data_IF_333129411388
#
_entry.id   IF_333129411388
#
_cell.length_a   1.000
_cell.length_b   1.000
_cell.length_c   1.000
_cell.angle_alpha   90.00
_cell.angle_beta   90.00
_cell.angle_gamma   90.00
#
_symmetry.space_group_name_H-M   'P 1'
#
loop_
_entity.id
_entity.type
_entity.pdbx_description
1 polymer ?
#
# COMPACT_ATOMS: atom_id res chain seq x y z
N UNK A 1 -11.34 -16.69 -19.21
CA UNK A 1 -10.50 -15.96 -19.68
C UNK A 1 -9.33 -15.75 -20.37
N UNK A 2 -9.11 -14.65 -21.26
CA UNK A 2 -7.16 -14.99 -21.70
C UNK A 2 -6.65 -14.19 -20.96
N UNK A 3 -5.08 -14.85 -20.64
CA UNK A 3 -4.17 -14.43 -19.64
C UNK A 3 -4.46 -12.45 -20.31
N UNK A 4 -4.13 -11.67 -19.28
CA UNK A 4 -4.18 -10.23 -19.84
C UNK A 4 -2.10 -9.79 -19.73
N UNK A 5 -1.34 -10.06 -21.39
CA UNK A 5 -0.36 -9.98 -21.55
C UNK A 5 0.01 -8.26 -20.84
N UNK A 6 -0.89 -7.31 -21.34
CA UNK A 6 -0.79 -5.94 -21.46
C UNK A 6 -1.56 -4.91 -20.34
N UNK A 7 -1.06 -3.64 -19.96
CA UNK A 7 -2.57 -3.28 -19.32
C UNK A 7 -2.98 -1.33 -19.66
N UNK A 8 -3.59 -1.62 -20.39
CA UNK A 8 -4.40 -0.74 -20.78
C UNK A 8 -4.85 0.53 -19.93
N UNK A 9 -5.34 1.49 -20.15
CA UNK A 9 -6.04 3.05 -19.53
C UNK A 9 -7.10 2.31 -18.64
N UNK A 10 -7.84 1.65 -19.34
CA UNK A 10 -9.35 0.87 -18.84
C UNK A 10 -8.99 -0.39 -18.20
N UNK A 11 -8.11 -1.46 -17.84
CA UNK A 11 -7.59 -2.35 -17.46
C UNK A 11 -6.88 -1.20 -16.12
N UNK A 12 -6.44 -0.28 -16.01
CA UNK A 12 -5.71 0.37 -14.87
C UNK A 12 -7.02 0.80 -14.02
N UNK A 13 -7.93 1.74 -14.31
CA UNK A 13 -9.29 2.55 -14.20
C UNK A 13 -9.79 1.12 -13.26
N UNK A 14 -9.98 -0.34 -13.75
CA UNK A 14 -10.77 -1.20 -13.44
C UNK A 14 -10.31 -1.92 -12.04
N UNK A 15 -8.59 -1.42 -11.91
CA UNK A 15 -7.82 -2.17 -11.53
C UNK A 15 -8.19 -1.14 -9.85
N UNK A 16 -7.91 0.36 -10.19
CA UNK A 16 -8.60 1.00 -8.95
C UNK A 16 -9.62 1.19 -8.64
N UNK A 17 -10.83 0.42 -9.41
CA UNK A 17 -12.13 0.85 -9.15
C UNK A 17 -12.37 -0.36 -8.02
N UNK A 18 -11.77 -1.73 -8.70
CA UNK A 18 -11.87 -3.14 -8.03
C UNK A 18 -10.91 -3.03 -6.50
N UNK A 19 -9.84 -2.25 -6.61
CA UNK A 19 -9.24 -1.75 -5.23
C UNK A 19 -10.25 -1.15 -4.14
N UNK A 20 -10.38 -0.18 -4.38
CA UNK A 20 -11.37 0.81 -3.74
C UNK A 20 -12.57 0.26 -2.78
N UNK A 21 -13.39 -0.91 -4.16
CA UNK A 21 -14.15 -1.83 -3.60
C UNK A 21 -13.55 -3.06 -2.65
N UNK A 22 -12.43 -3.62 -2.73
CA UNK A 22 -11.55 -4.32 -2.20
C UNK A 22 -11.33 -3.71 -0.71
N UNK A 23 -10.86 -2.68 -0.52
CA UNK A 23 -10.56 -1.90 0.67
C UNK A 23 -11.68 -1.54 1.18
N UNK A 24 -13.05 -1.30 0.90
CA UNK A 24 -14.24 -0.73 1.27
C UNK A 24 -14.49 -2.09 2.06
N UNK A 25 -14.96 -3.24 1.37
CA UNK A 25 -15.03 -4.75 2.09
C UNK A 25 -13.68 -5.12 3.09
N UNK A 26 -12.47 -4.69 3.38
CA UNK A 26 -11.88 -5.11 4.24
C UNK A 26 -11.46 -3.72 5.35
N UNK A 27 -12.01 -2.69 5.17
CA UNK A 27 -12.08 -1.49 5.90
C UNK A 27 -11.81 -2.01 7.34
N UNK A 28 -12.78 -2.26 8.04
CA UNK A 28 -12.97 -3.03 9.57
C UNK A 28 -11.99 -4.01 9.59
N UNK A 29 -11.33 -5.27 9.05
CA UNK A 29 -10.82 -6.24 9.05
C UNK A 29 -9.05 -5.46 9.16
N UNK A 30 -9.09 -4.31 8.69
CA UNK A 30 -7.74 -3.28 8.23
C UNK A 30 -7.27 -2.50 9.55
N UNK A 31 -8.85 -2.14 10.16
CA UNK A 31 -8.66 -1.02 10.92
C UNK A 31 -8.55 -2.20 12.50
N UNK A 32 -9.04 -3.37 12.65
CA UNK A 32 -8.62 -4.01 13.49
C UNK A 32 -6.88 -4.12 13.70
N UNK A 33 -6.15 -4.29 12.57
CA UNK A 33 -5.03 -4.57 12.46
C UNK A 33 -4.18 -3.30 12.74
N UNK A 34 -4.56 -1.91 13.19
CA UNK A 34 -3.86 -0.20 13.25
C UNK A 34 -3.63 -0.50 14.84
N UNK A 35 -2.38 -0.91 15.24
CA UNK A 35 -1.67 -0.68 16.31
C UNK A 35 -0.07 -0.02 15.96
N UNK A 36 -0.10 0.50 15.12
CA UNK A 36 1.86 1.35 14.85
C UNK A 36 0.74 2.23 13.86
N UNK A 37 1.87 3.76 13.83
CA UNK A 37 2.33 4.06 14.70
C UNK A 37 1.47 4.56 16.04
N UNK A 38 0.14 4.97 15.68
CA UNK A 38 -0.83 4.98 16.70
C UNK A 38 -2.22 4.09 16.38
N UNK A 39 -2.44 3.06 17.58
CA UNK A 39 -3.40 2.54 17.64
C UNK A 39 -4.73 3.14 17.51
N UNK A 40 -5.45 3.38 16.82
CA UNK A 40 -6.53 4.63 16.68
C UNK A 40 -7.49 3.59 15.83
N UNK A 41 -7.37 2.73 15.12
CA UNK A 41 -8.40 1.88 14.28
C UNK A 41 -9.03 2.26 13.52
N UNK A 42 -7.85 3.25 12.34
CA UNK A 42 -8.69 3.77 11.56
C UNK A 42 -7.70 3.71 10.27
N UNK A 43 -6.71 2.80 9.82
CA UNK A 43 -6.33 2.57 8.70
C UNK A 43 -6.70 2.67 7.64
N UNK A 44 -7.94 1.12 7.89
CA UNK A 44 -8.20 0.83 6.47
C UNK A 44 -9.56 1.86 6.00
N UNK A 45 -9.73 2.64 7.14
CA UNK A 45 -10.92 3.68 7.04
C UNK A 45 -9.95 4.90 5.83
N UNK A 46 -8.66 5.14 6.56
CA UNK A 46 -7.93 6.08 5.72
C UNK A 46 -7.47 5.86 4.31
N UNK A 47 -7.04 4.83 4.23
CA UNK A 47 -6.85 3.94 3.01
C UNK A 47 -8.21 4.11 1.72
N UNK A 48 -9.08 3.63 2.55
CA UNK A 48 -10.54 3.58 1.60
C UNK A 48 -10.96 5.42 1.21
N UNK A 49 -10.77 5.57 1.94
CA UNK A 49 -11.20 7.59 1.51
C UNK A 49 -10.41 7.99 0.75
N UNK A 50 -9.09 7.82 1.09
CA UNK A 50 -7.65 8.10 -0.08
C UNK A 50 -8.36 7.04 -1.42
N UNK A 51 -9.08 6.21 -1.90
CA UNK A 51 -9.38 5.64 -2.64
C UNK A 51 -10.02 6.70 -3.58
N UNK A 52 -11.26 6.66 -2.47
CA UNK A 52 -12.62 7.61 -3.10
C UNK A 52 -12.02 8.53 -3.70
N UNK A 53 -11.21 9.50 -2.95
CA UNK A 53 -10.78 9.94 -3.71
C UNK A 53 -9.78 10.36 -5.20
N UNK A 54 -9.64 9.51 -5.41
CA UNK A 54 -8.69 8.62 -6.84
C UNK A 54 -9.75 8.29 -7.78
N UNK A 55 -11.00 7.52 -7.32
CA UNK A 55 -12.55 7.37 -8.12
C UNK A 55 -12.75 8.41 -8.60
N UNK A 56 -12.93 9.54 -7.74
CA UNK A 56 -13.56 10.83 -8.13
C UNK A 56 -12.98 11.51 -8.65
N UNK A 57 -11.51 11.71 -9.23
CA UNK A 57 -10.61 12.09 -9.91
C UNK A 57 -11.20 11.84 -10.89
N UNK A 58 -10.75 10.40 -11.47
CA UNK A 58 -11.02 9.49 -12.20
C UNK A 58 -12.18 9.74 -13.39
N UNK A 59 -13.39 9.99 -12.80
CA UNK A 59 -14.60 10.33 -13.05
C UNK A 59 -14.75 11.18 -14.08
N UNK A 60 -13.95 12.31 -13.91
CA UNK A 60 -13.66 13.40 -14.23
C UNK A 60 -12.21 13.80 -15.61
N UNK A 61 -11.80 12.57 -15.32
CA UNK A 61 -10.18 12.42 -16.30
C UNK A 61 -11.02 11.98 -17.91
N UNK A 62 -10.03 12.43 -18.36
CA UNK A 62 -10.37 11.61 -20.05
C UNK A 62 -9.60 10.24 -19.97
N UNK A 63 -10.04 9.29 -21.10
CA UNK A 63 -10.07 8.07 -21.10
C UNK A 63 -8.59 7.38 -21.35
N UNK A 64 -8.01 8.55 -21.67
CA UNK A 64 -6.18 7.72 -21.77
C UNK A 64 -5.33 7.88 -21.21
N UNK A 65 -4.34 7.18 -20.98
CA UNK A 65 -3.44 6.78 -20.19
C UNK A 65 -3.11 7.29 -19.34
N UNK A 66 -2.56 8.86 -20.13
CA UNK A 66 -1.45 10.28 -19.65
C UNK A 66 -2.52 10.49 -18.57
N UNK A 67 -4.07 10.84 -19.03
CA UNK A 67 -5.06 11.46 -18.22
C UNK A 67 -5.72 10.30 -16.73
N UNK A 68 -5.52 9.24 -17.29
CA UNK A 68 -5.49 8.44 -16.04
C UNK A 68 -4.59 8.25 -14.93
N UNK A 69 -3.56 8.06 -15.31
CA UNK A 69 -2.13 8.47 -14.41
C UNK A 69 -2.28 9.96 -13.56
N UNK A 70 -2.41 10.57 -14.73
CA UNK A 70 -2.02 11.93 -14.03
C UNK A 70 -3.61 11.85 -12.53
N UNK A 71 -5.01 11.61 -13.08
CA UNK A 71 -5.34 11.26 -12.01
C UNK A 71 -5.23 10.96 -11.14
N UNK A 72 -5.01 9.47 -11.02
CA UNK A 72 -4.45 8.90 -10.11
C UNK A 72 -3.44 9.53 -9.27
N UNK A 73 -2.09 10.04 -9.55
CA UNK A 73 -1.56 10.76 -8.70
C UNK A 73 -2.00 12.18 -8.21
N UNK A 74 -2.80 12.68 -8.65
CA UNK A 74 -3.62 13.78 -8.23
C UNK A 74 -4.58 13.41 -6.98
N UNK A 75 -5.54 12.56 -7.84
CA UNK A 75 -6.81 12.11 -6.57
C UNK A 75 -5.89 11.58 -5.43
N UNK A 76 -4.75 10.90 -5.65
CA UNK A 76 -4.06 10.02 -4.35
C UNK A 76 -3.67 11.09 -3.32
N UNK A 77 -2.63 12.19 -3.76
CA UNK A 77 -2.04 13.11 -3.21
C UNK A 77 -3.14 14.33 -2.59
N UNK A 78 -4.27 14.61 -3.33
CA UNK A 78 -5.06 15.31 -2.23
C UNK A 78 -6.36 14.64 -1.78
N UNK A 79 -6.24 13.46 -2.09
CA UNK A 79 -7.15 12.84 -1.01
C UNK A 79 -6.67 12.20 -0.02
N UNK A 80 -5.41 12.00 0.37
CA UNK A 80 -4.64 11.11 1.32
C UNK A 80 -5.03 11.61 2.76
N UNK A 81 -5.64 10.63 3.53
CA UNK A 81 -5.88 10.75 4.98
C UNK A 81 -4.99 9.85 5.57
N UNK A 82 -4.51 10.52 6.98
CA UNK A 82 -3.47 10.13 7.58
C UNK A 82 -2.64 9.43 7.15
N UNK A 83 -1.52 8.76 7.81
CA UNK A 83 -0.29 8.53 7.48
C UNK A 83 -0.47 7.29 6.37
N UNK A 84 -1.27 6.45 6.09
CA UNK A 84 -1.69 5.42 5.63
C UNK A 84 -2.25 5.45 4.60
N UNK A 85 -3.21 7.00 4.19
CA UNK A 85 -3.34 7.30 3.03
C UNK A 85 -2.11 8.07 2.63
N UNK A 86 -1.35 8.80 2.83
CA UNK A 86 0.04 9.42 2.56
C UNK A 86 0.95 8.37 1.98
N UNK A 87 1.16 7.57 2.80
CA UNK A 87 2.01 6.62 2.59
C UNK A 87 1.10 5.96 0.98
N UNK A 88 0.05 5.31 0.80
CA UNK A 88 -0.44 4.95 -0.31
C UNK A 88 -0.62 5.75 -1.37
N UNK A 89 -0.87 6.83 -1.20
CA UNK A 89 -0.90 8.12 -2.19
C UNK A 89 0.59 7.91 -2.90
N UNK A 90 1.68 8.02 -2.18
CA UNK A 90 3.18 7.86 -2.57
C UNK A 90 3.03 6.46 -3.74
N UNK A 91 2.71 5.48 -3.17
CA UNK A 91 2.70 4.42 -3.80
C UNK A 91 1.76 4.50 -5.16
N UNK A 92 0.52 4.57 -5.23
CA UNK A 92 0.16 4.96 -6.45
C UNK A 92 1.00 6.33 -7.25
N UNK A 93 1.06 7.28 -6.85
CA UNK A 93 1.85 8.30 -7.48
C UNK A 93 2.95 7.36 -8.10
N UNK A 94 3.84 7.07 -7.57
CA UNK A 94 5.06 6.18 -8.36
C UNK A 94 4.63 4.84 -8.89
N UNK A 95 3.57 4.53 -8.94
CA UNK A 95 3.25 3.75 -9.85
C UNK A 95 2.78 4.40 -11.54
N UNK A 96 1.72 5.31 -11.37
CA UNK A 96 1.35 5.99 -12.32
C UNK A 96 2.22 6.44 -12.72
N UNK A 97 3.59 7.26 -12.71
CA UNK A 97 4.54 8.58 -13.14
C UNK A 97 4.70 7.14 -13.80
N UNK A 98 5.32 6.22 -13.80
CA UNK A 98 6.19 5.72 -15.06
C UNK A 98 5.16 4.68 -15.95
N UNK A 99 3.67 4.25 -15.12
CA UNK A 99 2.71 3.65 -16.06
C UNK A 99 2.16 4.77 -17.37
N UNK A 100 2.68 6.06 -16.55
CA UNK A 100 1.72 7.33 -18.02
C UNK A 100 3.02 7.63 -18.75
N UNK A 101 4.13 6.75 -19.02
CA UNK A 101 5.34 6.58 -20.02
C UNK A 101 4.87 6.55 -20.86
N UNK A 102 3.78 5.81 -21.05
CA UNK A 102 3.57 5.01 -22.37
C UNK A 102 1.62 4.56 -22.65
N UNK A 103 1.29 4.38 -23.56
CA UNK A 103 -0.42 4.25 -23.94
C UNK A 103 -0.59 2.79 -23.28
N UNK A 104 0.64 1.85 -23.64
CA UNK A 104 0.37 0.31 -23.17
C UNK A 104 1.65 0.06 -21.96
N UNK A 105 1.17 -0.86 -21.40
CA UNK A 105 2.25 -1.16 -20.21
C UNK A 105 2.67 -2.59 -20.41
N UNK A 106 3.67 -3.31 -20.71
CA UNK A 106 4.09 -4.59 -20.86
C UNK A 106 4.93 -5.06 -19.48
N UNK A 107 4.85 -6.33 -19.07
CA UNK A 107 5.45 -6.66 -18.31
C UNK A 107 7.00 -5.99 -18.23
N UNK A 108 7.69 -5.43 -18.04
CA UNK A 108 8.90 -4.56 -18.28
C UNK A 108 8.38 -3.13 -17.66
N UNK A 109 7.64 -2.62 -18.29
CA UNK A 109 6.80 -1.59 -17.61
C UNK A 109 6.69 -1.03 -16.68
N UNK A 110 5.98 -2.49 -16.16
CA UNK A 110 5.27 -2.94 -14.80
C UNK A 110 5.85 -3.32 -13.70
N UNK A 111 7.09 -3.82 -13.97
CA UNK A 111 8.18 -4.14 -13.01
C UNK A 111 8.88 -2.71 -12.88
N UNK A 112 8.80 -1.83 -13.68
CA UNK A 112 9.73 -0.30 -13.26
C UNK A 112 8.73 0.12 -12.68
N UNK A 113 7.38 0.32 -12.72
CA UNK A 113 6.05 0.93 -11.87
C UNK A 113 6.48 0.36 -10.81
N UNK A 114 6.60 -0.58 -10.21
CA UNK A 114 6.18 -1.77 -9.05
C UNK A 114 7.68 -0.77 -8.28
N UNK A 115 8.45 -1.15 -9.07
CA UNK A 115 10.22 -0.60 -8.31
C UNK A 115 9.85 1.22 -7.71
N UNK A 116 8.93 2.09 -8.43
CA UNK A 116 9.45 3.25 -8.65
C UNK A 116 7.94 3.40 -7.77
N UNK A 117 7.07 2.40 -7.03
CA UNK A 117 6.42 2.91 -6.28
C UNK A 117 7.06 2.36 -4.87
N UNK A 118 7.79 1.65 -4.59
CA UNK A 118 8.69 1.30 -3.82
C UNK A 118 9.65 2.23 -3.23
N UNK A 119 9.91 3.00 -4.20
CA UNK A 119 11.20 4.18 -4.10
C UNK A 119 10.33 5.30 -3.55
N UNK A 120 9.69 5.55 -4.22
CA UNK A 120 8.47 6.88 -3.55
C UNK A 120 7.72 6.53 -2.33
N UNK A 121 7.57 5.58 -2.03
CA UNK A 121 6.28 5.36 -0.51
C UNK A 121 8.22 5.70 0.30
N UNK A 122 8.92 5.04 0.41
CA UNK A 122 10.28 4.86 1.08
C UNK A 122 11.19 6.58 1.06
N UNK A 123 10.85 7.27 -0.01
CA UNK A 123 10.99 8.82 -0.31
C UNK A 123 10.11 9.60 0.16
N UNK A 124 8.94 8.85 0.65
CA UNK A 124 7.63 10.14 1.41
C UNK A 124 8.45 10.11 2.73
N UNK A 125 9.13 9.25 3.36
CA UNK A 125 8.95 9.15 4.85
C UNK A 125 10.63 9.44 5.45
N UNK A 126 10.42 10.35 6.56
CA UNK A 126 11.81 10.78 7.49
C UNK A 126 12.92 10.20 7.51
N UNK A 127 11.93 8.85 8.79
CA UNK A 127 13.04 7.91 9.01
C UNK A 127 11.60 6.78 8.78
N UNK A 128 12.17 5.92 7.34
CA UNK A 128 11.25 4.75 7.11
C UNK A 128 11.47 3.90 8.57
N UNK A 129 10.73 2.73 8.17
CA UNK A 129 10.43 1.91 9.58
C UNK A 129 10.40 0.74 8.96
N UNK A 130 10.89 -0.62 9.13
CA UNK A 130 11.15 -2.06 8.92
C UNK A 130 9.56 -2.46 9.66
N UNK A 131 9.08 -3.38 9.19
CA UNK A 131 8.23 -3.94 9.19
C UNK A 131 6.48 -3.20 9.51
N UNK A 132 6.88 -2.32 8.15
CA UNK A 132 5.45 -1.47 7.94
C UNK A 132 5.28 -1.59 6.48
N UNK A 133 4.17 -1.12 6.21
CA UNK A 133 4.05 -1.30 4.54
C UNK A 133 4.90 -0.83 3.18
N UNK A 134 6.19 -0.26 4.07
CA UNK A 134 7.23 -0.17 3.66
C UNK A 134 7.91 -1.03 3.22
N UNK A 135 8.18 -2.12 4.05
CA UNK A 135 8.75 -3.20 3.84
C UNK A 135 7.65 -4.03 2.84
N UNK A 136 6.60 -4.26 2.79
CA UNK A 136 6.02 -5.16 2.22
C UNK A 136 5.56 -4.65 0.92
N UNK A 137 5.91 -2.83 0.42
CA UNK A 137 6.03 -2.69 -1.14
C UNK A 137 7.61 -3.09 -1.24
N UNK A 138 8.45 -2.40 -0.88
CA UNK A 138 9.76 -3.00 -1.51
C UNK A 138 10.08 -4.14 -1.91
N UNK A 139 9.50 -5.36 -0.71
CA UNK A 139 9.89 -6.85 -0.97
C UNK A 139 9.19 -7.47 -2.25
N UNK A 140 8.00 -7.02 -2.36
CA UNK A 140 7.11 -7.36 -3.87
C UNK A 140 7.69 -6.80 -4.72
N UNK A 141 7.99 -5.88 -5.05
CA UNK A 141 8.49 -4.95 -6.12
C UNK A 141 10.14 -5.65 -6.22
N UNK A 142 10.77 -6.01 -5.22
CA UNK A 142 12.08 -6.49 -5.39
C UNK A 142 12.36 -8.18 -5.90
N UNK A 143 10.96 -8.85 -5.77
CA UNK A 143 10.61 -9.84 -6.26
C UNK A 143 9.90 -9.89 -7.53
N UNK A 144 9.07 -9.13 -7.80
CA UNK A 144 9.05 -8.92 -8.95
C UNK A 144 10.26 -8.67 -9.99
N UNK A 145 11.08 -7.63 -9.78
CA UNK A 145 12.20 -7.33 -10.78
C UNK A 145 13.28 -8.60 -11.06
N UNK A 146 13.73 -9.66 -9.48
CA UNK A 146 13.80 -10.46 -9.44
C UNK A 146 13.22 -12.19 -10.56
N UNK A 147 12.24 -11.92 -10.38
CA UNK A 147 11.24 -12.92 -11.31
C UNK A 147 11.56 -12.43 -13.07
N UNK A 148 11.20 -11.42 -13.45
CA UNK A 148 11.67 -10.70 -14.71
C UNK A 148 12.60 -10.53 -15.14
N UNK A 149 14.00 -11.22 -14.58
CA UNK A 149 15.42 -11.46 -14.88
C UNK A 149 15.17 -13.08 -15.50
N UNK A 150 14.37 -13.45 -15.08
CA UNK A 150 14.04 -15.09 -15.80
C UNK A 150 13.68 -14.95 -16.91
N UNK A 151 13.53 -16.27 -17.63
CA UNK A 151 12.85 -16.49 -19.12
C UNK A 151 12.02 -16.72 -19.23
N UNK A 152 11.16 -16.19 -20.14
CA UNK A 152 9.63 -15.64 -20.13
C UNK A 152 8.79 -15.27 -18.77
N UNK A 153 9.13 -14.51 -18.69
CA UNK A 153 8.37 -13.79 -17.22
C UNK A 153 7.19 -12.98 -18.20
N UNK A 154 5.59 -13.23 -17.58
CA UNK A 154 4.54 -12.54 -17.93
C UNK A 154 4.05 -11.91 -17.03
N UNK A 155 3.23 -10.66 -17.14
CA UNK A 155 2.76 -9.65 -16.26
C UNK A 155 1.87 -10.59 -14.59
N UNK A 156 1.17 -11.87 -15.42
CA UNK A 156 0.45 -12.36 -14.43
C UNK A 156 1.85 -13.38 -13.63
N UNK A 157 2.62 -13.70 -13.80
CA UNK A 157 3.53 -14.35 -12.94
C UNK A 157 4.43 -13.14 -12.40
N UNK A 158 4.59 -12.05 -12.72
CA UNK A 158 5.15 -10.90 -11.89
C UNK A 158 4.14 -10.69 -10.72
N UNK A 159 3.10 -10.44 -11.58
CA UNK A 159 2.17 -9.88 -10.24
C UNK A 159 1.98 -11.28 -9.13
N UNK A 160 1.70 -12.44 -9.50
CA UNK A 160 1.84 -13.60 -9.05
C UNK A 160 3.25 -13.60 -7.64
N UNK A 161 4.46 -13.46 -8.46
CA UNK A 161 5.79 -13.30 -7.31
C UNK A 161 5.74 -12.13 -6.33
N UNK A 162 5.18 -10.95 -7.18
CA UNK A 162 4.93 -9.90 -6.10
C UNK A 162 4.18 -10.00 -5.31
N UNK A 163 3.20 -11.10 -5.43
CA UNK A 163 1.91 -11.07 -4.16
C UNK A 163 2.34 -12.03 -3.49
N UNK A 164 3.13 -12.93 -4.02
CA UNK A 164 3.49 -13.92 -2.64
C UNK A 164 4.56 -13.41 -1.62
N UNK A 165 5.62 -12.36 -2.55
CA UNK A 165 6.38 -12.29 -1.79
C UNK A 165 6.22 -10.88 -0.74
N UNK A 166 5.27 -10.48 -1.13
CA UNK A 166 4.48 -9.36 -0.54
C UNK A 166 3.48 -9.71 1.16
N UNK A 167 2.93 -11.37 0.78
CA UNK A 167 2.52 -11.70 1.89
C UNK A 167 3.63 -12.51 2.81
N UNK A 168 4.06 -13.06 2.15
CA UNK A 168 5.44 -13.50 3.08
C UNK A 168 5.99 -12.44 3.68
N UNK A 169 6.47 -11.39 3.15
CA UNK A 169 7.11 -10.16 3.96
C UNK A 169 5.91 -9.50 4.35
N UNK A 170 4.71 -9.58 4.70
CA UNK A 170 3.24 -9.09 5.67
C UNK A 170 3.64 -9.87 7.14
N UNK A 171 3.52 -11.70 6.81
CA UNK A 171 3.78 -12.30 7.66
C UNK A 171 5.18 -12.21 8.52
N UNK A 172 6.04 -11.70 7.86
CA UNK A 172 6.96 -11.17 8.88
C UNK A 172 7.23 -10.08 9.64
N UNK A 173 6.08 -9.13 9.33
CA UNK A 173 6.01 -7.60 9.86
C UNK A 173 6.28 -7.67 11.74
N UNK A 174 5.54 -8.77 12.41
CA UNK A 174 6.13 -8.73 13.36
C UNK A 174 7.34 -9.33 13.93
N UNK A 175 8.33 -9.67 13.27
CA UNK A 175 9.72 -10.13 13.82
C UNK A 175 10.13 -9.02 13.22
N UNK A 176 9.75 -7.82 12.65
CA UNK A 176 10.68 -7.03 12.19
C UNK A 176 10.14 -5.73 12.86
N UNK A 177 9.32 -5.43 13.67
CA UNK A 177 8.81 -4.63 14.59
C UNK A 177 7.95 -5.02 15.31
N UNK A 178 8.45 -4.82 16.72
CA UNK A 178 7.85 -5.10 17.96
C UNK A 178 6.51 -5.07 18.79
N UNK A 179 5.69 -3.89 18.12
CA UNK A 179 4.46 -3.40 18.25
C UNK A 179 3.77 -4.67 17.78
N UNK A 180 3.85 -5.05 17.16
CA UNK A 180 2.95 -5.85 16.01
C UNK A 180 2.89 -6.79 16.40
N UNK A 181 4.21 -7.79 17.04
CA UNK A 181 4.62 -8.73 17.89
C UNK A 181 3.69 -8.71 19.13
N UNK A 182 4.03 -7.61 20.10
CA UNK A 182 3.32 -7.61 21.00
C UNK A 182 1.65 -7.78 21.25
N UNK A 183 0.77 -7.18 20.00
CA UNK A 183 0.03 -7.14 19.48
C UNK A 183 -0.87 -8.46 19.15
N UNK A 184 0.39 -9.20 18.59
CA UNK A 184 0.05 -10.38 17.63
C UNK A 184 -0.39 -9.88 16.19
N UNK A 185 -0.15 -8.67 15.91
CA UNK A 185 -1.02 -8.59 14.45
C UNK A 185 -0.17 -8.31 13.65
N UNK A 186 -0.21 -8.20 12.13
CA UNK A 186 0.77 -7.71 10.66
C UNK A 186 0.37 -6.30 10.65
N UNK A 187 1.05 -5.69 9.58
CA UNK A 187 0.85 -4.42 9.33
C UNK A 187 -0.31 -3.95 8.47
N UNK A 188 -1.09 -3.09 9.33
CA UNK A 188 -2.25 -2.77 8.10
C UNK A 188 -1.96 -2.26 6.73
N UNK A 189 -1.58 -1.37 7.04
CA UNK A 189 -1.12 -0.77 5.70
C UNK A 189 -0.47 -1.54 4.88
N UNK A 190 0.31 -2.53 5.08
CA UNK A 190 0.85 -3.66 4.62
C UNK A 190 -0.37 -4.96 3.99
N UNK A 191 -1.10 -4.86 4.50
CA UNK A 191 -2.37 -5.82 4.53
C UNK A 191 -3.35 -4.95 3.46
N UNK A 192 -3.61 -3.89 3.72
CA UNK A 192 -4.30 -2.86 2.48
C UNK A 192 -3.94 -2.90 1.18
N UNK A 193 -2.62 -3.11 0.85
CA UNK A 193 -1.59 -3.12 0.22
C UNK A 193 -2.02 -4.05 -1.14
N UNK A 194 -1.37 -5.43 -0.14
CA UNK A 194 -1.84 -6.44 -0.78
C UNK A 194 -3.05 -7.08 -1.55
N UNK A 195 -4.35 -6.17 -0.66
CA UNK A 195 -5.38 -6.13 -2.31
C UNK A 195 -5.22 -4.98 -3.40
N UNK A 196 -3.95 -4.29 -3.56
CA UNK A 196 -4.09 -4.20 -4.87
C UNK A 196 -3.38 -5.17 -6.03
N UNK A 197 -2.68 -5.80 -5.36
CA UNK A 197 -1.89 -6.93 -6.34
C UNK A 197 -3.08 -8.02 -6.41
N UNK A 198 -3.85 -8.00 -5.48
CA UNK A 198 -5.15 -9.43 -5.71
C UNK A 198 -5.94 -8.63 -6.42
N UNK A 199 -6.18 -7.68 -6.90
CA UNK A 199 -7.08 -7.04 -7.81
C UNK A 199 -6.57 -7.47 -9.32
N UNK A 200 -5.12 -6.68 -9.35
CA UNK A 200 -4.45 -6.78 -10.15
C UNK A 200 -4.80 -8.13 -10.62
N UNK A 201 -4.60 -9.07 -10.05
CA UNK A 201 -4.28 -11.04 -10.62
C UNK A 201 -6.08 -11.06 -11.07
N UNK A 202 -6.70 -10.42 -10.19
CA UNK A 202 -8.22 -11.09 -10.50
C UNK A 202 -8.63 -10.30 -11.96
N UNK A 203 -7.93 -9.35 -12.27
CA UNK A 203 -8.19 -8.60 -13.62
C UNK A 203 -7.44 -9.18 -14.92
N UNK A 204 -6.25 -9.57 -14.48
CA UNK A 204 -5.15 -10.55 -15.23
C UNK A 204 -5.30 -11.86 -15.71
N UNK A 205 -5.70 -12.68 -14.70
CA UNK A 205 -6.01 -14.35 -15.15
C UNK A 205 -7.49 -14.37 -14.22
N UNK A 206 -8.26 -14.07 -13.72
CA UNK A 206 -9.75 -13.91 -13.38
C UNK A 206 -9.89 -14.51 -11.66
N UNK A 207 -8.97 -14.98 -11.08
CA UNK A 207 -8.31 -15.40 -9.99
C UNK A 207 -9.48 -14.68 -9.02
N UNK A 208 -10.21 -15.13 -7.28
CA UNK A 208 -10.89 -13.97 -7.38
C UNK A 208 -10.15 -13.68 -5.85
N UNK A 209 -10.31 -12.32 -5.58
CA UNK A 209 -10.00 -11.94 -4.75
C UNK A 209 -10.10 -12.13 -3.25
N UNK A 210 -9.15 -12.51 -2.50
CA UNK A 210 -9.60 -12.71 -1.14
C UNK A 210 -10.41 -11.91 -0.26
N UNK A 211 -11.78 -13.14 0.36
CA UNK A 211 -12.73 -12.54 1.57
C UNK A 211 -11.91 -11.71 2.38
N UNK A 212 -12.67 -10.87 3.02
CA UNK A 212 -12.20 -10.77 4.81
C UNK A 212 -12.01 -11.51 6.03
N UNK A 213 -11.43 -11.65 6.48
CA UNK A 213 -11.27 -12.51 7.62
C UNK A 213 -12.92 -12.66 8.53
N UNK A 214 -13.10 -13.53 8.36
CA UNK A 214 -14.93 -13.58 9.42
C UNK A 214 -14.63 -13.22 10.73
N UNK A 215 -13.45 -12.71 11.77
CA UNK A 215 -13.66 -12.74 12.66
C UNK A 215 -12.44 -12.23 13.02
N UNK A 216 -11.78 -12.15 14.67
CA UNK A 216 -10.74 -12.12 15.44
C UNK A 216 -9.97 -13.33 15.29
N UNK A 217 -10.16 -14.56 15.19
CA UNK A 217 -9.56 -15.09 15.65
C UNK A 217 -9.06 -16.19 14.29
N UNK A 218 -9.37 -15.45 13.16
CA UNK A 218 -9.01 -15.95 11.67
C UNK A 218 -7.60 -14.40 11.51
N UNK A 219 -7.72 -13.51 11.84
CA UNK A 219 -6.85 -12.59 11.83
C UNK A 219 -5.45 -12.91 12.31
N UNK A 220 -5.46 -13.51 13.30
CA UNK A 220 -3.98 -13.91 13.56
C UNK A 220 -3.74 -14.98 14.34
N UNK A 221 -2.47 -16.00 13.72
CA UNK A 221 -2.50 -16.71 14.24
C UNK A 221 -0.72 -17.03 14.08
N UNK A 222 0.12 -16.24 14.63
CA UNK A 222 1.29 -16.12 15.12
C UNK A 222 1.23 -17.00 16.78
N UNK A 223 2.07 -18.11 16.72
CA UNK A 223 1.69 -18.74 17.89
C UNK A 223 1.96 -17.82 19.24
N UNK A 224 0.78 -17.42 20.38
CA UNK A 224 1.22 -16.64 21.62
C UNK A 224 2.26 -16.94 22.58
N UNK A 225 2.86 -16.62 22.95
CA UNK A 225 3.54 -16.66 24.14
C UNK A 225 2.61 -16.72 25.34
N UNK A 226 3.00 -17.01 26.18
CA UNK A 226 1.41 -16.93 27.40
C UNK A 226 1.72 -15.90 28.31
N UNK A 227 2.33 -14.96 28.01
CA UNK A 227 2.96 -14.78 29.57
C UNK A 227 3.44 -12.85 29.46
N UNK A 228 1.82 -12.28 28.93
CA UNK A 228 2.43 -10.84 29.15
C UNK A 228 1.40 -9.73 28.94
N UNK A 229 0.32 -10.53 29.67
CA UNK A 229 -0.64 -9.52 30.73
C UNK A 229 -0.75 -8.58 31.45
N UNK A 230 0.20 -8.35 31.75
CA UNK A 230 1.01 -7.16 32.67
C UNK A 230 1.43 -5.85 32.29
N UNK A 231 1.44 -6.11 30.70
CA UNK A 231 1.98 -4.41 30.36
C UNK A 231 1.47 -3.48 29.24
N UNK A 232 -0.06 -4.15 29.05
CA UNK A 232 -0.78 -3.17 28.63
C UNK A 232 -1.47 -2.05 29.16
N UNK A 233 -1.92 -2.19 30.64
CA UNK A 233 -2.37 -0.90 30.67
C UNK A 233 -1.69 0.42 30.47
N UNK A 234 -0.28 0.69 30.96
CA UNK A 234 0.96 1.40 30.92
C UNK A 234 0.87 1.99 29.01
N UNK A 235 0.92 1.09 28.10
CA UNK A 235 0.87 1.90 26.98
C UNK A 235 -0.71 1.88 26.15
N UNK A 236 -1.68 1.74 26.69
CA UNK A 236 -2.65 2.64 26.50
C UNK A 236 -2.88 3.48 27.14
N UNK A 237 -2.43 4.08 28.22
CA UNK A 237 -2.64 5.41 28.53
C UNK A 237 -1.68 6.71 27.90
N UNK A 238 -0.62 5.85 27.27
CA UNK A 238 0.46 6.82 26.29
C UNK A 238 -0.05 6.70 24.89
N UNK A 239 -0.92 6.18 24.29
CA UNK A 239 -1.56 5.65 23.36
C UNK A 239 -2.39 6.87 23.52
N UNK A 240 -3.41 7.21 24.21
CA UNK A 240 -4.37 8.43 24.43
C UNK A 240 -3.82 10.00 23.90
N UNK A 241 -2.36 10.05 24.30
CA UNK A 241 -1.36 11.02 24.17
C UNK A 241 -1.20 11.65 22.09
N UNK A 242 -1.04 10.30 21.66
CA UNK A 242 -0.75 10.58 20.23
C UNK A 242 -1.68 11.14 19.68
N UNK A 243 -1.45 12.08 18.62
CA UNK A 243 -2.79 12.50 18.04
C UNK A 243 -1.68 13.33 16.34
N UNK A 244 -2.06 12.24 15.26
CA UNK A 244 -1.46 12.98 14.08
C UNK A 244 -1.98 13.71 13.40
N UNK A 245 -1.18 14.80 12.97
CA UNK A 245 -1.52 16.21 11.94
C UNK A 245 -1.04 16.34 10.50
N UNK A 246 -1.36 16.07 10.02
CA UNK A 246 -1.18 15.99 8.49
C UNK A 246 -1.43 17.59 7.72
N UNK A 247 0.18 18.29 7.47
CA UNK A 247 -0.29 19.34 6.42
C UNK A 247 0.11 19.34 5.03
N UNK A 248 -0.70 19.65 4.06
CA UNK A 248 -0.26 19.94 2.74
C UNK A 248 0.90 21.16 2.47
N UNK A 249 2.36 20.74 1.74
CA UNK A 249 3.30 21.76 1.83
C UNK A 249 3.36 21.52 0.26
N UNK A 250 2.62 22.93 -0.08
CA UNK A 250 3.25 23.12 -1.75
C UNK A 250 4.90 23.68 -1.52
N UNK A 251 5.59 23.18 -2.15
CA UNK A 251 6.93 23.37 -2.20
C UNK A 251 7.89 23.11 -3.68
N UNK A 252 8.90 23.58 -4.61
CA UNK A 252 9.39 22.41 -5.37
C UNK A 252 10.33 21.32 -5.07
N UNK A 253 10.49 20.39 -5.58
CA UNK A 253 10.92 18.97 -5.44
C UNK A 253 12.29 19.09 -5.06
N UNK A 254 12.95 20.26 -5.43
CA UNK A 254 14.57 20.58 -5.16
C UNK A 254 14.84 20.80 -3.76
N UNK A 255 13.51 21.73 -2.86
CA UNK A 255 13.98 21.63 -1.90
C UNK A 255 13.40 20.97 -0.53
N UNK A 256 12.76 19.57 -1.47
CA UNK A 256 12.14 18.52 -0.02
C UNK A 256 13.43 18.54 0.88
N UNK A 257 14.43 17.79 0.34
CA UNK A 257 15.84 17.56 1.08
C UNK A 257 16.10 17.91 2.06
N UNK A 258 16.17 19.64 1.68
CA UNK A 258 16.76 20.28 2.59
C UNK A 258 15.61 20.49 3.95
N UNK A 259 14.46 20.79 3.14
CA UNK A 259 13.49 21.29 4.74
C UNK A 259 13.10 20.10 5.23
N UNK A 260 13.52 18.54 4.69
CA UNK A 260 13.21 16.86 5.12
C UNK A 260 14.71 17.03 6.45
N UNK A 261 15.60 17.90 6.08
CA UNK A 261 16.89 17.80 7.14
C UNK A 261 16.54 18.66 8.15
N UNK A 262 16.14 19.61 7.95
CA UNK A 262 15.51 20.98 8.97
C UNK A 262 14.55 20.19 10.39
N UNK A 263 13.64 19.47 9.46
CA UNK A 263 12.24 19.14 10.38
C UNK A 263 12.57 17.70 10.89
N UNK A 264 13.72 17.01 10.45
CA UNK A 264 14.28 15.53 11.40
C UNK A 264 14.58 16.21 12.80
N UNK A 265 15.35 16.96 13.01
CA UNK A 265 15.50 17.73 14.33
C UNK A 265 13.95 17.65 15.49
N UNK A 266 12.97 17.79 14.96
CA UNK A 266 11.58 18.46 15.65
C UNK A 266 10.86 17.46 16.63
N UNK A 267 11.44 16.59 16.05
CA UNK A 267 10.78 14.83 15.98
C UNK A 267 11.23 13.88 16.82
#
# INVERSE_FOLDING_TARGET
MALLEQLGADDLRRALLGYRDALATHRDAINRLNVYPVPDGDTGTNMALTLESVVAELDGAGPDMAATCKAISHGSLMGARGNSGVILSQVLRGLADVLGESEQCDTATFVRALRSAADAAYGAVMRPVEGTILTVVRESAEAAVLHADGDGATLVSVLDAARVAGGESLERTPELLPVLADAGVVDAGGAGYLLLLDVLLQLADGRPVPEPPDGPDEVVTVAAHPDDHARSAEHDALAGLKYEVMYFLEAPDETIPAFKDVWAGIG
#
